data_IF_757157953408
#
_entry.id   IF_757157953408
#
_cell.length_a   1.000
_cell.length_b   1.000
_cell.length_c   1.000
_cell.angle_alpha   90.00
_cell.angle_beta   90.00
_cell.angle_gamma   90.00
#
_symmetry.space_group_name_H-M   'P 1'
#
loop_
_entity.id
_entity.type
_entity.pdbx_description
1 polymer ?
#
# COMPACT_ATOMS: atom_id res chain seq x y z
N UNK A 1 23.27 17.86 -4.54
CA UNK A 1 22.37 16.98 -5.01
C UNK A 1 21.18 18.02 -4.44
N UNK A 2 20.21 18.03 -5.16
CA UNK A 2 18.40 18.75 -4.86
C UNK A 2 17.93 17.25 -4.62
N UNK A 3 17.68 17.74 -2.76
CA UNK A 3 16.70 16.85 -2.21
C UNK A 3 15.31 16.60 -2.26
N UNK A 4 14.75 16.35 -2.73
CA UNK A 4 13.75 16.05 -2.96
C UNK A 4 12.64 16.97 -1.74
N UNK A 5 12.18 17.74 -2.58
CA UNK A 5 10.50 18.40 -1.05
C UNK A 5 9.89 17.52 -1.03
N UNK A 6 9.02 17.66 0.61
CA UNK A 6 8.14 16.89 0.99
C UNK A 6 6.81 16.69 0.08
N UNK A 7 6.10 17.34 -1.04
CA UNK A 7 5.38 17.37 -1.92
C UNK A 7 5.93 16.79 -2.72
N UNK A 8 7.01 16.80 -3.31
CA UNK A 8 7.32 15.53 -4.35
C UNK A 8 7.65 14.14 -4.01
N UNK A 9 7.88 13.84 -2.37
CA UNK A 9 7.39 12.38 -2.03
C UNK A 9 6.56 11.96 -1.88
N UNK A 10 5.30 13.02 -1.64
CA UNK A 10 3.81 12.89 -1.37
C UNK A 10 2.90 12.40 -2.65
N UNK A 11 3.55 12.98 -3.22
CA UNK A 11 3.20 12.96 -4.99
C UNK A 11 3.58 11.65 -4.97
N UNK A 12 4.72 11.07 -5.31
CA UNK A 12 5.42 9.83 -5.68
C UNK A 12 4.93 8.79 -4.61
N UNK A 13 4.41 8.87 -4.10
CA UNK A 13 3.79 8.28 -3.04
C UNK A 13 2.63 7.34 -3.70
N UNK A 14 1.39 8.61 -3.63
CA UNK A 14 0.54 8.95 -3.59
C UNK A 14 0.06 8.27 -5.42
N UNK A 15 1.04 8.82 -5.83
CA UNK A 15 1.07 8.72 -7.44
C UNK A 15 1.25 6.61 -7.78
N UNK A 16 2.56 6.73 -6.88
CA UNK A 16 2.59 5.11 -7.25
C UNK A 16 1.86 3.74 -6.75
N UNK A 17 0.88 4.46 -5.51
CA UNK A 17 -0.66 3.59 -4.98
C UNK A 17 -1.62 3.89 -5.88
N UNK A 18 -1.64 5.19 -7.28
CA UNK A 18 -2.24 5.37 -8.26
C UNK A 18 -2.78 4.10 -9.20
N UNK A 19 -1.31 3.18 -9.49
CA UNK A 19 -1.02 2.68 -10.73
C UNK A 19 -1.50 1.34 -10.59
N UNK A 20 -1.83 0.63 -9.95
CA UNK A 20 -2.59 -0.76 -9.77
C UNK A 20 -4.73 0.31 -9.25
N UNK A 21 -4.82 1.28 -9.22
CA UNK A 21 -6.26 2.02 -9.50
C UNK A 21 -6.19 2.11 -11.06
N UNK A 22 -5.43 2.24 -11.34
CA UNK A 22 -5.42 2.28 -13.42
C UNK A 22 -5.21 1.53 -13.56
N UNK A 23 -4.76 0.28 -13.35
CA UNK A 23 -4.74 -1.09 -14.07
C UNK A 23 -5.97 -1.32 -13.81
N UNK A 24 -6.57 -1.56 -12.94
CA UNK A 24 -7.77 -1.80 -12.16
C UNK A 24 -9.33 -1.13 -13.18
N UNK A 25 -8.66 0.12 -13.51
CA UNK A 25 -9.83 0.61 -14.07
C UNK A 25 -9.94 0.46 -15.74
N UNK A 26 -8.49 0.10 -16.15
CA UNK A 26 -7.93 -0.71 -17.48
C UNK A 26 -8.68 -2.01 -17.73
N UNK A 27 -9.15 -2.86 -16.70
CA UNK A 27 -9.24 -3.84 -16.74
C UNK A 27 -10.50 -4.46 -16.28
N UNK A 28 -11.87 -2.97 -16.18
CA UNK A 28 -12.61 -3.08 -15.34
C UNK A 28 -13.95 -4.07 -15.66
N UNK A 29 -13.91 -4.39 -16.94
CA UNK A 29 -14.38 -5.22 -17.53
C UNK A 29 -14.20 -6.80 -17.07
N UNK A 30 -13.02 -7.22 -17.13
CA UNK A 30 -12.16 -8.57 -16.69
C UNK A 30 -12.33 -8.53 -15.11
N UNK A 31 -13.18 -7.87 -14.12
CA UNK A 31 -12.66 -8.13 -12.87
C UNK A 31 -14.44 -8.53 -12.48
N UNK A 32 -14.70 -9.28 -11.19
CA UNK A 32 -15.65 -9.98 -10.84
C UNK A 32 -16.54 -8.49 -10.09
N UNK A 33 -18.15 -8.98 -10.25
CA UNK A 33 -18.90 -8.26 -9.08
C UNK A 33 -18.28 -7.99 -7.99
N UNK A 34 -17.50 -8.85 -7.06
CA UNK A 34 -17.38 -8.69 -5.90
C UNK A 34 -15.75 -9.57 -6.22
N UNK A 35 -15.25 -8.89 -5.28
CA UNK A 35 -13.77 -9.02 -4.74
C UNK A 35 -12.97 -9.86 -4.08
N UNK A 36 -12.49 -11.05 -4.05
CA UNK A 36 -11.68 -11.30 -2.44
C UNK A 36 -10.45 -9.92 -2.04
N UNK A 37 -10.46 -9.62 -0.87
CA UNK A 37 -9.78 -8.54 -0.27
C UNK A 37 -9.08 -9.00 1.17
N UNK A 38 -9.53 -10.33 1.62
CA UNK A 38 -8.65 -11.00 2.73
C UNK A 38 -8.81 -12.14 2.36
N UNK A 39 -8.10 -13.28 3.32
CA UNK A 39 -7.43 -14.67 2.96
C UNK A 39 -7.58 -15.58 4.36
N UNK A 40 -7.95 -16.55 4.55
CA UNK A 40 -7.54 -17.67 5.22
C UNK A 40 -7.08 -18.78 5.17
N UNK A 41 -5.35 -18.50 4.99
CA UNK A 41 -4.43 -19.74 3.87
C UNK A 41 -4.36 -19.00 2.37
N UNK A 42 -5.05 -20.07 1.70
CA UNK A 42 -5.58 -19.70 0.62
C UNK A 42 -6.48 -19.82 -0.46
N UNK A 43 -7.15 -19.18 1.07
CA UNK A 43 -9.20 -19.16 0.73
C UNK A 43 -9.80 -18.13 1.21
N UNK A 44 -10.18 -17.15 0.06
CA UNK A 44 -10.52 -15.93 0.38
C UNK A 44 -11.51 -16.01 1.51
N UNK A 45 -11.71 -15.41 2.55
CA UNK A 45 -12.64 -15.64 3.69
C UNK A 45 -13.68 -14.05 4.12
N UNK A 46 -13.00 -13.04 3.26
CA UNK A 46 -13.60 -11.87 3.01
C UNK A 46 -13.85 -11.37 1.26
N UNK A 47 -14.75 -10.95 0.88
CA UNK A 47 -15.13 -10.17 -0.47
C UNK A 47 -16.14 -8.66 -0.15
N UNK A 48 -15.97 -7.98 -1.11
CA UNK A 48 -16.56 -6.34 -1.15
C UNK A 48 -16.61 -6.21 -2.48
N UNK A 49 -17.80 -5.07 -2.85
CA UNK A 49 -17.98 -4.71 -4.65
C UNK A 49 -17.08 -4.40 -5.12
N UNK A 50 -16.77 -4.61 -6.15
CA UNK A 50 -15.86 -3.86 -6.84
C UNK A 50 -15.15 -2.76 -6.73
N UNK A 51 -16.07 -1.82 -6.57
CA UNK A 51 -16.01 -0.24 -6.49
C UNK A 51 -15.21 -0.02 -5.16
N UNK A 52 -15.62 -0.62 -4.30
CA UNK A 52 -15.14 -0.29 -2.71
C UNK A 52 -13.73 -1.64 -3.04
N UNK A 53 -13.80 -2.69 -3.60
CA UNK A 53 -11.83 -3.13 -3.49
C UNK A 53 -10.96 -2.59 -3.87
N UNK A 54 -11.40 -1.95 -5.56
CA UNK A 54 -10.54 -0.61 -6.37
C UNK A 54 -10.48 0.50 -5.77
N UNK A 55 -11.05 1.14 -5.33
CA UNK A 55 -11.18 3.08 -4.98
C UNK A 55 -11.19 2.81 -3.38
N UNK A 56 -11.64 2.10 -2.65
CA UNK A 56 -11.73 2.22 -1.16
C UNK A 56 -10.27 1.61 -0.76
N UNK A 57 -9.26 1.36 -1.11
CA UNK A 57 -7.71 0.66 -0.71
C UNK A 57 -6.77 2.18 -1.15
N UNK A 58 -7.25 2.74 -2.37
CA UNK A 58 -6.78 3.59 -3.11
C UNK A 58 -6.90 4.85 -1.69
N UNK A 59 -8.20 5.17 -1.53
CA UNK A 59 -8.64 6.52 -0.60
C UNK A 59 -8.69 6.13 0.96
N UNK A 60 -7.84 5.37 1.08
CA UNK A 60 -7.50 4.46 2.74
C UNK A 60 -5.88 4.83 2.83
N UNK A 61 -4.98 4.24 1.60
CA UNK A 61 -3.55 4.70 1.53
C UNK A 61 -4.02 6.14 1.20
N UNK A 62 -4.29 7.09 0.91
CA UNK A 62 -4.13 8.44 0.35
C UNK A 62 -4.57 9.05 1.80
N UNK A 63 -5.40 8.48 2.31
CA UNK A 63 -5.92 9.22 3.92
C UNK A 63 -4.76 8.72 4.69
N UNK A 64 -4.06 7.96 4.77
CA UNK A 64 -3.05 7.35 5.96
C UNK A 64 -1.97 8.52 5.51
N UNK A 65 -1.22 8.49 4.41
CA UNK A 65 -0.65 9.57 4.27
C UNK A 65 -0.97 11.02 4.13
N UNK A 66 -1.96 11.53 4.11
CA UNK A 66 -2.38 12.52 5.28
C UNK A 66 -2.49 12.81 6.36
N UNK A 67 -2.96 11.83 7.10
CA UNK A 67 -2.98 11.51 8.61
C UNK A 67 -1.21 11.55 8.92
N UNK A 68 -0.36 10.77 8.20
CA UNK A 68 0.92 10.74 9.04
C UNK A 68 1.65 12.39 8.76
N UNK A 69 1.38 13.19 7.86
CA UNK A 69 1.66 14.61 7.36
C UNK A 69 0.97 15.61 8.44
N UNK A 70 -0.13 14.97 8.76
CA UNK A 70 -1.01 16.21 9.95
C UNK A 70 -0.54 15.86 11.00
N UNK A 71 -1.03 14.84 11.55
CA UNK A 71 -1.15 13.96 13.20
C UNK A 71 0.17 14.46 14.06
N UNK A 72 -0.02 15.18 15.33
CA UNK A 72 0.95 15.52 16.03
C UNK A 72 1.87 13.93 15.60
N UNK A 73 3.50 13.79 16.38
CA UNK A 73 4.37 12.93 16.14
C UNK A 73 4.20 12.16 17.49
N UNK A 74 3.12 12.22 18.77
CA UNK A 74 2.75 11.46 19.65
C UNK A 74 1.78 10.68 19.35
N UNK A 75 0.76 10.97 18.12
CA UNK A 75 -0.02 9.96 17.45
C UNK A 75 0.26 8.60 16.28
N UNK A 76 1.90 8.80 15.79
CA UNK A 76 2.49 8.11 14.73
C UNK A 76 3.83 7.68 15.05
N UNK A 77 3.93 6.79 14.81
CA UNK A 77 5.27 6.09 14.62
C UNK A 77 6.15 6.28 13.40
N UNK A 78 6.85 6.99 12.57
CA UNK A 78 7.32 6.81 11.37
C UNK A 78 8.66 6.68 11.37
N UNK A 79 9.47 5.39 11.57
CA UNK A 79 10.65 4.89 11.81
C UNK A 79 11.13 5.45 10.48
N UNK A 80 12.50 6.32 10.39
CA UNK A 80 13.21 6.57 9.32
C UNK A 80 12.87 8.37 8.77
N UNK A 81 12.08 8.71 9.87
CA UNK A 81 11.19 9.45 9.53
C UNK A 81 10.31 9.82 8.71
N UNK A 82 9.43 10.93 8.77
CA UNK A 82 8.01 11.32 8.29
C UNK A 82 7.90 10.85 6.46
N UNK A 83 8.88 10.91 5.86
CA UNK A 83 9.29 11.03 4.72
C UNK A 83 9.39 9.71 4.17
N UNK A 84 10.17 8.80 5.10
CA UNK A 84 10.72 7.27 4.33
C UNK A 84 9.47 6.44 4.76
N UNK A 85 8.61 6.78 5.84
CA UNK A 85 7.37 5.99 6.11
C UNK A 85 6.48 6.30 5.30
N UNK A 86 6.17 7.37 4.45
CA UNK A 86 5.13 8.10 3.69
C UNK A 86 5.52 7.24 2.15
N UNK A 87 6.77 7.33 1.71
CA UNK A 87 7.04 6.34 0.94
C UNK A 87 6.78 4.54 0.88
N UNK A 88 7.12 4.46 1.99
CA UNK A 88 6.74 2.79 2.32
C UNK A 88 5.28 2.95 2.46
N UNK A 89 4.82 3.34 2.97
CA UNK A 89 3.05 3.56 2.63
C UNK A 89 2.35 3.08 1.53
N UNK A 90 3.41 4.08 0.15
CA UNK A 90 3.14 4.27 -0.98
C UNK A 90 3.35 3.05 -1.54
N UNK A 91 4.29 2.45 -1.28
CA UNK A 91 5.00 1.16 -2.35
C UNK A 91 3.95 -0.16 -1.32
N UNK A 92 3.68 -0.16 -0.19
CA UNK A 92 2.81 -0.93 0.18
C UNK A 92 1.39 -0.98 -0.15
N UNK A 93 0.97 -0.16 -0.59
CA UNK A 93 -0.69 -0.19 -0.41
C UNK A 93 -0.92 0.30 -2.45
N UNK A 94 0.53 -0.06 -3.27
CA UNK A 94 0.16 -0.43 -4.17
C UNK A 94 0.77 -1.74 -4.59
N UNK A 95 1.43 -2.41 -3.82
CA UNK A 95 1.12 -4.08 -3.68
C UNK A 95 0.50 -4.53 -3.12
N UNK A 96 0.03 -4.47 -2.22
CA UNK A 96 -1.20 -4.98 -1.67
C UNK A 96 -2.98 -4.68 -2.79
N UNK A 97 -2.62 -3.86 -3.44
CA UNK A 97 -4.30 -3.67 -4.26
C UNK A 97 -3.63 -4.44 -6.03
N UNK A 98 -2.16 -4.63 -5.81
CA UNK A 98 -2.03 -4.76 -6.95
C UNK A 98 -1.89 -6.89 -6.85
N UNK A 99 -2.01 -7.23 -5.51
CA UNK A 99 -2.06 -8.67 -5.04
C UNK A 99 -3.46 -8.91 -4.93
N UNK A 100 -4.38 -7.90 -4.41
CA UNK A 100 -5.72 -8.04 -4.92
C UNK A 100 -5.69 -8.06 -6.09
N UNK A 101 -5.73 -7.28 -6.99
CA UNK A 101 -6.00 -7.23 -8.17
C UNK A 101 -5.77 -8.48 -9.01
N UNK A 102 -4.79 -8.95 -8.96
CA UNK A 102 -4.10 -10.31 -9.86
C UNK A 102 -4.68 -11.15 -9.22
N UNK A 103 -5.12 -11.56 -8.01
CA UNK A 103 -6.03 -12.99 -7.86
C UNK A 103 -7.56 -12.81 -8.06
N UNK A 104 -7.91 -11.62 -7.63
CA UNK A 104 -9.25 -11.10 -8.67
C UNK A 104 -9.22 -11.13 -9.85
N UNK A 105 -8.16 -11.49 -11.01
CA UNK A 105 -7.88 -11.68 -12.36
C UNK A 105 -8.24 -13.31 -13.02
N UNK A 106 -8.23 -13.87 -11.49
CA UNK A 106 -8.15 -15.50 -11.73
C UNK A 106 -7.11 -16.28 -11.35
N UNK A 107 -5.58 -15.34 -11.35
CA UNK A 107 -4.71 -16.07 -11.19
C UNK A 107 -4.44 -16.31 -9.35
N UNK A 108 -3.88 -17.26 -9.24
CA UNK A 108 -3.91 -18.33 -7.73
C UNK A 108 -2.40 -18.23 -7.19
N UNK A 109 -1.84 -17.79 -6.20
CA UNK A 109 -0.48 -17.80 -6.09
C UNK A 109 -0.98 -17.95 -4.20
N UNK A 110 -0.11 -18.02 -3.40
CA UNK A 110 0.40 -18.49 -1.69
C UNK A 110 0.26 -16.47 -1.55
N UNK A 111 -0.81 -16.13 -0.93
CA UNK A 111 -1.22 -14.52 -1.00
C UNK A 111 -0.23 -14.44 0.56
N UNK A 112 -0.01 -15.38 1.41
CA UNK A 112 0.49 -15.61 2.99
C UNK A 112 2.21 -15.17 1.75
N UNK A 113 3.12 -15.82 1.33
CA UNK A 113 4.24 -15.56 0.42
C UNK A 113 4.17 -14.19 -0.33
N UNK A 114 3.18 -13.40 -0.77
CA UNK A 114 2.68 -12.58 -1.87
C UNK A 114 3.26 -11.27 -0.31
N UNK A 115 2.84 -11.37 0.99
CA UNK A 115 3.35 -10.50 2.19
C UNK A 115 4.84 -10.66 2.82
N UNK A 116 5.40 -11.07 1.92
CA UNK A 116 6.95 -11.36 2.40
C UNK A 116 7.84 -9.86 2.11
N UNK A 117 7.44 -9.68 0.87
CA UNK A 117 8.29 -8.28 0.38
C UNK A 117 8.02 -6.78 1.34
N UNK A 118 6.78 -6.82 1.83
CA UNK A 118 5.98 -5.78 2.75
C UNK A 118 7.36 -5.96 3.84
N UNK A 119 7.30 -7.11 4.70
CA UNK A 119 7.66 -7.43 5.91
C UNK A 119 9.21 -7.23 5.36
N UNK A 120 9.80 -7.52 4.31
CA UNK A 120 11.32 -7.24 4.28
C UNK A 120 11.40 -6.05 4.58
N UNK A 121 10.77 -4.92 3.18
CA UNK A 121 10.59 -3.68 3.21
C UNK A 121 10.54 -2.95 4.62
N UNK A 122 9.58 -3.65 5.41
CA UNK A 122 9.57 -2.70 7.06
C UNK A 122 10.33 -3.33 7.69
N UNK A 123 10.99 -4.39 7.26
CA UNK A 123 12.33 -4.37 8.92
C UNK A 123 13.38 -3.55 8.14
N UNK A 124 13.88 -3.37 7.01
CA UNK A 124 14.83 -2.57 6.27
C UNK A 124 14.99 -1.08 6.78
N UNK A 125 13.23 -1.01 6.73
CA UNK A 125 13.21 0.89 7.33
C UNK A 125 13.44 1.11 8.50
N UNK A 126 12.72 -0.52 9.83
CA UNK A 126 13.20 -0.18 10.99
C UNK A 126 14.73 -0.48 11.13
N UNK A 127 15.18 -1.60 10.69
CA UNK A 127 16.56 -1.76 10.77
C UNK A 127 17.49 -0.26 10.67
N UNK A 128 17.23 0.19 9.52
CA UNK A 128 17.80 1.84 9.04
C UNK A 128 17.76 3.09 9.89
N UNK A 129 16.08 2.80 10.58
CA UNK A 129 15.81 3.94 11.99
C UNK A 129 16.50 3.80 12.72
N UNK A 130 16.81 2.43 13.31
CA UNK A 130 17.28 2.34 14.78
C UNK A 130 18.43 2.54 14.08
N UNK A 131 19.71 2.46 13.19
CA UNK A 131 20.84 2.73 12.68
C UNK A 131 21.31 3.93 12.81
N UNK A 132 20.17 4.91 12.38
CA UNK A 132 20.61 6.39 11.87
C UNK A 132 20.01 7.06 13.25
N UNK A 133 19.38 6.28 14.49
CA UNK A 133 18.69 6.93 15.06
C UNK A 133 17.81 7.78 15.30
N UNK A 134 16.79 7.40 14.41
CA UNK A 134 15.46 7.81 14.01
C UNK A 134 14.12 6.90 13.66
N UNK A 135 14.25 6.53 15.23
CA UNK A 135 13.31 5.65 16.29
C UNK A 135 11.97 6.73 16.14
#
# INVERSE_FOLDING_TARGET
>A
MNVPSTRSIDAVAVGTMALPLVAAALLWGSLPAEMAIHWNGETPDTVVAKPLATVGLFAFGAASVAFVRIAPDSATSTPGGTTLSVLFLGVTFAWVQATVLVWNLGYRFDVGRAVLPILALAGLLVAYAVRSGRF
#
